data_IF_099808966987
#
_entry.id   IF_099808966987
#
_cell.length_a   1.000
_cell.length_b   1.000
_cell.length_c   1.000
_cell.angle_alpha   90.00
_cell.angle_beta   90.00
_cell.angle_gamma   90.00
#
_symmetry.space_group_name_H-M   'P 1'
#
loop_
_entity.id
_entity.type
_entity.pdbx_description
1 polymer ?
#
# COMPACT_ATOMS: atom_id res chain seq x y z
N UNK A 1 -27.28 2.51 -25.59
CA UNK A 1 -26.91 3.99 -25.05
C UNK A 1 -26.71 3.13 -23.22
N UNK A 2 -25.69 2.34 -21.96
CA UNK A 2 -25.82 2.41 -21.29
C UNK A 2 -25.43 3.79 -20.07
N UNK A 3 -26.30 4.00 -19.71
CA UNK A 3 -26.35 5.57 -18.74
C UNK A 3 -24.87 4.95 -17.84
N UNK A 4 -24.36 6.63 -18.10
CA UNK A 4 -23.17 6.82 -16.92
C UNK A 4 -23.13 6.49 -15.52
N UNK A 5 -24.52 6.40 -14.93
CA UNK A 5 -25.10 5.87 -13.68
C UNK A 5 -24.67 4.76 -13.06
N UNK A 6 -24.74 3.66 -14.51
CA UNK A 6 -24.86 2.17 -13.80
C UNK A 6 -23.11 1.85 -13.79
N UNK A 7 -22.13 2.47 -14.65
CA UNK A 7 -21.12 2.13 -14.14
C UNK A 7 -20.46 2.59 -12.97
N UNK A 8 -21.15 3.41 -11.97
CA UNK A 8 -20.46 3.83 -10.93
C UNK A 8 -21.17 2.64 -9.56
N UNK A 9 -22.32 2.01 -10.19
CA UNK A 9 -22.79 1.04 -9.22
C UNK A 9 -21.57 -0.19 -9.45
N UNK A 10 -20.55 -0.60 -9.95
CA UNK A 10 -20.02 -1.88 -9.63
C UNK A 10 -19.27 -1.76 -8.22
N UNK A 11 -19.19 -3.38 -7.50
CA UNK A 11 -19.57 -3.50 -6.15
C UNK A 11 -17.71 -3.82 -6.23
N UNK A 12 -17.22 -3.39 -6.03
CA UNK A 12 -15.42 -3.32 -5.71
C UNK A 12 -15.47 -4.86 -5.03
N UNK A 13 -16.07 -5.70 -4.79
CA UNK A 13 -15.60 -6.99 -4.00
C UNK A 13 -15.77 -7.74 -4.74
N UNK A 14 -16.69 -7.71 -6.12
CA UNK A 14 -17.16 -8.53 -7.04
C UNK A 14 -15.64 -8.92 -8.44
N UNK A 15 -15.08 -7.49 -8.57
CA UNK A 15 -13.75 -7.13 -9.06
C UNK A 15 -12.72 -7.74 -8.54
N UNK A 16 -12.76 -8.50 -7.46
CA UNK A 16 -11.37 -8.57 -6.47
C UNK A 16 -11.12 -9.72 -7.49
N UNK A 17 -9.50 -10.20 -7.95
CA UNK A 17 -9.67 -11.97 -8.13
C UNK A 17 -9.34 -12.16 -6.75
N UNK A 18 -10.33 -13.29 -6.29
CA UNK A 18 -10.55 -13.98 -5.08
C UNK A 18 -11.51 -13.01 -4.63
N UNK A 19 -12.33 -12.55 -5.05
CA UNK A 19 -13.75 -12.30 -4.50
C UNK A 19 -14.01 -11.55 -3.01
N UNK A 20 -14.60 -11.71 -1.96
CA UNK A 20 -14.45 -11.68 -0.92
C UNK A 20 -13.18 -11.87 0.22
N UNK A 21 -12.70 -13.01 -0.14
CA UNK A 21 -11.01 -13.26 0.87
C UNK A 21 -10.41 -12.33 -0.14
N UNK A 22 -10.36 -12.04 -1.67
CA UNK A 22 -9.32 -11.17 -2.22
C UNK A 22 -9.02 -9.61 -1.87
N UNK A 23 -10.51 -9.19 -1.84
CA UNK A 23 -10.46 -8.55 -1.04
C UNK A 23 -10.69 -7.55 0.61
N UNK A 24 -10.57 -8.78 1.57
CA UNK A 24 -10.03 -8.69 2.93
C UNK A 24 -8.52 -9.33 3.03
N UNK A 25 -7.90 -9.95 1.82
CA UNK A 25 -6.44 -9.77 1.82
C UNK A 25 -5.86 -8.13 1.31
N UNK A 26 -6.50 -7.51 0.09
CA UNK A 26 -6.21 -6.43 0.06
C UNK A 26 -6.00 -5.35 1.19
N UNK A 27 -6.83 -5.60 2.53
CA UNK A 27 -7.43 -4.32 3.20
C UNK A 27 -6.40 -4.76 4.32
N UNK A 28 -5.86 -6.26 4.75
CA UNK A 28 -4.82 -6.40 5.24
C UNK A 28 -3.40 -6.36 4.89
N UNK A 29 -3.31 -6.43 4.01
CA UNK A 29 -2.17 -6.05 2.92
C UNK A 29 -2.19 -4.43 3.45
N UNK A 30 -2.90 -3.70 3.11
CA UNK A 30 -2.82 -2.12 3.61
C UNK A 30 -2.84 -2.16 4.72
N UNK A 31 -3.27 -2.25 6.18
CA UNK A 31 -3.31 -2.33 7.10
C UNK A 31 -1.78 -2.33 7.52
N UNK A 32 -1.28 -3.65 7.22
CA UNK A 32 -0.04 -3.96 7.24
C UNK A 32 1.23 -3.54 6.93
N UNK A 33 1.27 -3.04 6.03
CA UNK A 33 2.03 -1.47 5.52
C UNK A 33 2.49 -0.26 7.05
N UNK A 34 1.45 -0.28 7.88
CA UNK A 34 2.10 0.42 8.71
C UNK A 34 2.89 -0.25 9.79
N UNK A 35 2.88 -1.31 9.65
CA UNK A 35 4.06 -1.92 11.00
C UNK A 35 5.62 -1.52 10.47
N UNK A 36 5.49 -1.32 8.84
CA UNK A 36 6.70 -0.74 8.54
C UNK A 36 7.43 0.24 8.42
N UNK A 37 6.98 1.07 9.06
CA UNK A 37 7.78 2.45 9.70
C UNK A 37 8.59 2.13 11.09
N UNK A 38 7.53 1.63 11.91
CA UNK A 38 8.16 0.77 13.25
C UNK A 38 9.39 0.29 13.19
N UNK A 39 9.38 -0.98 12.09
CA UNK A 39 10.31 -1.99 11.49
C UNK A 39 11.43 -0.89 11.53
N UNK A 40 11.17 -0.10 10.45
CA UNK A 40 12.51 0.29 10.13
C UNK A 40 13.11 1.55 11.27
N UNK A 41 12.22 2.25 11.66
CA UNK A 41 12.65 3.06 12.38
C UNK A 41 13.54 2.40 14.71
N UNK A 42 12.60 1.39 14.45
CA UNK A 42 13.43 0.48 15.79
C UNK A 42 14.52 -0.53 15.02
N UNK A 43 14.27 -0.91 14.03
CA UNK A 43 15.66 -2.07 13.84
C UNK A 43 15.89 -1.87 12.50
N UNK A 44 15.51 -1.08 11.58
CA UNK A 44 16.45 -0.78 10.68
C UNK A 44 17.61 -0.42 9.90
N UNK A 45 18.21 -0.31 11.46
CA UNK A 45 19.89 -0.07 11.37
C UNK A 45 20.50 -1.48 11.41
N UNK A 46 19.60 -2.52 12.11
CA UNK A 46 20.21 -4.04 12.49
C UNK A 46 19.86 -4.51 11.10
N UNK A 47 18.77 -4.36 10.14
CA UNK A 47 18.44 -5.15 9.25
C UNK A 47 18.98 -4.60 8.30
N UNK A 48 19.75 -3.29 8.13
CA UNK A 48 20.14 -2.78 6.86
C UNK A 48 21.71 -3.21 6.79
N UNK A 49 22.71 -3.30 8.43
CA UNK A 49 23.40 -4.17 8.30
C UNK A 49 23.70 -5.48 8.56
N UNK A 50 22.85 -6.48 8.41
CA UNK A 50 22.44 -7.73 8.06
C UNK A 50 23.06 -7.81 6.53
N UNK A 51 22.38 -6.66 5.71
CA UNK A 51 22.80 -6.73 4.64
C UNK A 51 24.08 -5.83 3.69
N UNK A 52 24.67 -5.38 4.63
CA UNK A 52 26.17 -4.47 4.55
C UNK A 52 25.43 -3.13 4.26
N UNK A 53 24.24 -2.66 3.86
CA UNK A 53 23.58 -1.52 3.80
C UNK A 53 23.15 -0.25 4.60
N UNK A 54 22.91 0.61 4.37
CA UNK A 54 22.24 1.39 5.31
C UNK A 54 21.01 1.84 4.68
N UNK A 55 20.60 2.19 5.97
CA UNK A 55 19.18 1.91 6.09
C UNK A 55 17.96 3.23 4.94
N UNK A 56 18.73 3.55 4.36
CA UNK A 56 18.21 4.63 3.25
C UNK A 56 19.04 3.39 2.19
N UNK A 57 19.67 2.78 2.10
CA UNK A 57 20.16 2.22 0.70
C UNK A 57 19.10 1.26 0.76
N UNK A 58 18.91 0.35 2.10
CA UNK A 58 18.11 -0.67 2.22
C UNK A 58 16.56 -0.82 2.33
N UNK A 59 16.51 0.77 1.92
CA UNK A 59 14.41 1.37 1.69
C UNK A 59 14.55 0.98 0.20
N UNK A 60 15.65 1.99 -0.05
CA UNK A 60 15.75 2.30 -1.83
C UNK A 60 15.94 0.86 -2.68
N UNK A 61 16.54 0.62 -2.01
CA UNK A 61 16.93 -1.19 -2.78
C UNK A 61 15.63 -2.38 -2.58
N UNK A 62 14.70 -1.71 -1.87
CA UNK A 62 13.24 -2.84 -1.68
C UNK A 62 12.62 -1.84 -2.60
N UNK A 63 12.62 -0.75 -2.73
CA UNK A 63 11.66 -0.06 -3.30
C UNK A 63 11.61 -0.70 -4.92
N UNK A 64 13.11 -0.35 -5.48
CA UNK A 64 13.58 -0.94 -6.95
C UNK A 64 13.15 -1.74 -6.90
N UNK A 65 13.46 -3.23 -6.28
CA UNK A 65 13.04 -4.60 -6.35
C UNK A 65 11.55 -4.71 -7.08
N UNK A 66 10.66 -3.90 -5.82
CA UNK A 66 9.57 -4.18 -5.86
C UNK A 66 8.89 -3.67 -6.82
N UNK A 67 9.13 -2.21 -7.94
CA UNK A 67 9.26 -1.31 -8.84
C UNK A 67 9.84 -2.14 -10.15
N UNK A 68 10.64 -2.99 -10.21
CA UNK A 68 11.03 -4.31 -11.55
C UNK A 68 10.23 -5.01 -11.02
N UNK A 69 9.32 -6.12 -9.75
CA UNK A 69 8.35 -6.89 -10.00
C UNK A 69 7.07 -6.41 -10.84
N UNK A 70 7.09 -5.45 -10.27
CA UNK A 70 5.96 -4.69 -10.92
C UNK A 70 5.84 -4.50 -12.43
N UNK A 71 7.17 -4.06 -13.15
CA UNK A 71 7.39 -3.80 -14.46
C UNK A 71 6.99 -5.08 -15.10
N UNK A 72 7.95 -6.46 -14.32
CA UNK A 72 7.50 -7.80 -14.93
C UNK A 72 6.08 -8.38 -14.86
N UNK A 73 5.31 -7.81 -13.90
CA UNK A 73 3.74 -7.74 -13.87
C UNK A 73 3.44 -7.15 -15.16
N UNK A 74 3.28 -6.13 -15.20
CA UNK A 74 2.54 -5.74 -16.14
C UNK A 74 3.21 -5.99 -17.51
N UNK A 75 4.15 -6.38 -17.50
CA UNK A 75 4.73 -6.72 -18.95
C UNK A 75 3.84 -8.16 -19.58
N UNK A 76 3.31 -8.86 -18.32
CA UNK A 76 3.13 -10.35 -18.41
C UNK A 76 1.88 -10.40 -18.25
N UNK A 77 0.90 -9.47 -17.30
CA UNK A 77 -0.22 -9.42 -17.98
C UNK A 77 -0.58 -10.26 -16.43
N UNK A 78 0.24 -10.89 -15.30
CA UNK A 78 -0.14 -11.59 -14.68
C UNK A 78 -1.19 -10.55 -12.79
N UNK A 79 -2.50 -10.76 -12.74
CA UNK A 79 -3.12 -10.45 -11.54
C UNK A 79 -3.13 -11.97 -10.49
N UNK A 80 -2.56 -11.44 -9.71
CA UNK A 80 -2.37 -11.43 -8.51
C UNK A 80 -3.54 -11.68 -7.29
N UNK A 81 -3.91 -12.44 -6.15
CA UNK A 81 -5.17 -12.76 -5.37
C UNK A 81 -5.22 -11.93 -4.79
N UNK A 82 -6.35 -10.93 -4.39
CA UNK A 82 -6.54 -9.34 -3.84
C UNK A 82 -6.17 -8.34 -5.06
N UNK A 83 -5.45 -8.18 -5.82
CA UNK A 83 -5.83 -7.23 -7.00
C UNK A 83 -6.98 -7.11 -7.95
N UNK A 84 -7.02 -5.96 -8.58
CA UNK A 84 -8.33 -5.93 -9.34
C UNK A 84 -8.40 -6.41 -10.30
N UNK A 85 -9.22 -7.44 -11.58
CA UNK A 85 -8.65 -7.61 -12.73
C UNK A 85 -8.05 -6.35 -14.10
N UNK A 86 -8.72 -5.42 -13.71
CA UNK A 86 -8.09 -4.25 -14.74
C UNK A 86 -7.00 -3.50 -14.44
N UNK A 87 -6.40 -4.23 -12.68
CA UNK A 87 -4.75 -3.65 -12.46
C UNK A 87 -3.66 -4.76 -13.61
N UNK A 88 -4.05 -5.60 -14.08
CA UNK A 88 -3.57 -6.24 -15.09
C UNK A 88 -2.46 -5.72 -16.06
N UNK A 89 -3.47 -4.28 -16.06
CA UNK A 89 -2.61 -3.61 -17.24
C UNK A 89 -2.82 -2.15 -16.54
N UNK A 90 -2.39 -2.33 -15.23
CA UNK A 90 -1.98 -0.57 -14.53
C UNK A 90 -1.63 -1.02 -13.24
N UNK A 91 -1.02 -0.08 -12.50
CA UNK A 91 0.53 -0.16 -11.76
C UNK A 91 -0.30 -0.59 -10.48
N UNK A 92 -0.35 -1.82 -9.51
CA UNK A 92 -1.12 -2.26 -8.83
C UNK A 92 -1.15 -0.97 -7.26
N UNK A 93 -2.11 -1.48 -6.60
CA UNK A 93 -2.45 -0.58 -5.06
C UNK A 93 -0.87 -1.15 -4.29
N UNK A 94 -0.41 -1.76 -4.64
CA UNK A 94 0.84 -2.40 -3.69
C UNK A 94 1.96 -1.61 -4.43
N UNK A 95 2.01 -1.68 -5.27
CA UNK A 95 3.30 -0.51 -6.03
C UNK A 95 3.26 0.52 -5.89
N UNK A 96 2.14 1.28 -5.34
CA UNK A 96 1.75 2.52 -5.11
C UNK A 96 2.03 2.78 -4.02
N UNK A 97 1.35 1.87 -2.73
CA UNK A 97 2.04 2.06 -1.69
C UNK A 97 3.31 1.71 -1.18
N UNK A 98 3.52 1.01 -1.82
CA UNK A 98 5.34 1.02 -1.10
C UNK A 98 5.85 1.83 -2.13
N UNK A 99 5.99 2.07 -3.11
CA UNK A 99 6.35 3.53 -3.37
C UNK A 99 5.91 4.98 -2.49
N UNK A 100 4.52 4.82 -2.06
CA UNK A 100 4.54 6.41 -1.24
C UNK A 100 5.29 6.01 0.39
N UNK A 101 5.52 4.48 0.81
CA UNK A 101 5.73 4.64 2.27
C UNK A 101 7.42 4.33 1.74
N UNK A 102 8.04 3.81 0.63
CA UNK A 102 9.30 4.54 0.94
C UNK A 102 9.71 5.51 0.53
N UNK A 103 8.95 6.58 -0.15
CA UNK A 103 9.40 8.33 -0.24
C UNK A 103 9.32 9.09 1.32
N UNK A 104 7.89 8.18 1.86
CA UNK A 104 7.56 8.64 3.16
C UNK A 104 9.13 8.56 3.55
N UNK A 105 9.78 7.44 4.29
CA UNK A 105 10.67 6.59 5.19
C UNK A 105 11.75 7.54 4.66
N UNK A 106 12.17 8.15 3.46
CA UNK A 106 13.25 8.52 2.80
C UNK A 106 12.93 10.02 3.11
N UNK A 107 12.17 10.88 3.02
CA UNK A 107 12.28 11.90 3.17
C UNK A 107 11.69 12.90 4.48
N UNK A 108 10.61 12.14 5.55
CA UNK A 108 10.53 12.24 6.44
C UNK A 108 11.57 11.77 8.00
N UNK A 109 12.54 10.70 7.39
CA UNK A 109 13.07 10.72 8.50
C UNK A 109 14.12 11.37 8.78
N UNK A 110 14.39 12.22 10.17
CA UNK A 110 15.50 12.92 10.44
C UNK A 110 16.39 12.16 10.74
N UNK A 111 17.57 12.14 10.78
CA UNK A 111 19.15 11.66 10.66
C UNK A 111 19.48 11.85 11.69
N UNK A 112 18.98 13.35 12.14
CA UNK A 112 19.88 13.56 13.79
C UNK A 112 19.31 13.33 14.84
N UNK A 113 18.35 12.29 15.11
CA UNK A 113 17.59 11.80 15.91
C UNK A 113 17.90 10.34 15.50
N UNK A 114 17.75 9.53 16.59
CA UNK A 114 17.75 8.11 16.66
C UNK A 114 16.51 7.03 17.07
N UNK A 115 16.52 5.66 16.82
CA UNK A 115 15.39 5.02 16.77
C UNK A 115 14.27 5.40 16.52
N UNK A 116 12.98 5.60 17.16
CA UNK A 116 11.43 5.87 16.66
C UNK A 116 11.63 7.35 16.81
N UNK A 117 12.18 8.17 17.11
CA UNK A 117 12.54 9.60 17.71
C UNK A 117 12.85 10.16 16.03
N UNK A 118 13.37 9.85 15.63
CA UNK A 118 13.84 9.98 14.06
C UNK A 118 12.42 9.80 13.05
N UNK A 119 11.38 8.82 13.55
CA UNK A 119 10.67 8.98 12.87
C UNK A 119 9.10 9.83 13.29
N UNK A 120 9.32 10.60 13.53
CA UNK A 120 8.48 11.64 14.24
C UNK A 120 7.24 12.25 13.27
N UNK A 121 8.00 12.73 11.82
CA UNK A 121 7.21 12.96 10.41
C UNK A 121 6.66 12.01 10.18
N UNK A 122 7.78 10.98 10.16
CA UNK A 122 7.28 9.90 8.95
C UNK A 122 5.91 8.64 9.31
N UNK A 123 6.32 8.36 11.01
CA UNK A 123 5.10 7.34 11.47
C UNK A 123 3.92 7.95 11.02
N UNK A 124 3.75 9.41 11.41
CA UNK A 124 2.29 9.67 11.38
C UNK A 124 1.47 9.80 9.47
N UNK A 125 2.67 9.75 8.69
CA UNK A 125 2.41 10.33 7.67
C UNK A 125 2.09 8.51 6.91
N UNK A 126 2.94 7.66 7.70
CA UNK A 126 2.41 6.08 7.02
C UNK A 126 1.38 5.89 7.28
N UNK A 127 1.07 5.83 8.74
CA UNK A 127 -0.43 5.67 9.71
C UNK A 127 -1.25 6.48 9.28
N UNK A 128 -1.32 7.86 8.01
CA UNK A 128 -2.17 8.52 7.46
C UNK A 128 -2.59 7.50 6.36
N UNK A 129 -1.42 7.22 5.29
CA UNK A 129 -1.94 6.81 4.35
C UNK A 129 -2.55 5.23 4.23
N UNK A 130 -2.10 4.26 5.47
CA UNK A 130 -2.48 2.83 5.80
C UNK A 130 -3.62 2.98 6.18
N UNK A 131 -4.61 3.61 7.13
CA UNK A 131 -5.89 3.65 7.45
C UNK A 131 -6.85 4.48 6.93
N UNK A 132 -6.37 5.85 6.47
CA UNK A 132 -7.33 6.55 6.15
C UNK A 132 -7.93 5.44 4.94
N UNK A 133 -7.61 5.56 3.87
CA UNK A 133 -8.17 4.73 2.71
C UNK A 133 -9.10 3.77 2.86
N UNK A 134 -8.75 2.77 3.52
CA UNK A 134 -9.80 1.55 4.23
C UNK A 134 -10.85 1.84 4.67
N UNK A 135 -10.74 3.01 6.01
CA UNK A 135 -11.65 3.59 6.58
C UNK A 135 -12.36 4.41 5.67
N UNK A 136 -11.99 5.16 4.88
CA UNK A 136 -13.07 5.99 4.58
C UNK A 136 -13.82 5.20 3.15
N UNK A 137 -12.99 4.09 3.06
CA UNK A 137 -13.97 3.23 1.90
C UNK A 137 -14.71 2.37 2.18
N UNK A 138 -14.71 1.89 3.61
CA UNK A 138 -15.85 1.32 4.32
C UNK A 138 -16.43 2.40 4.63
N UNK A 139 -16.77 3.54 5.13
CA UNK A 139 -17.71 4.77 5.67
C UNK A 139 -18.60 5.24 3.95
N UNK A 140 -17.65 5.19 2.35
CA UNK A 140 -18.69 5.48 1.88
C UNK A 140 -19.48 4.22 1.18
N UNK A 141 -19.07 2.89 1.59
CA UNK A 141 -19.81 1.73 1.60
C UNK A 141 -20.91 1.77 2.56
N UNK A 142 -21.08 1.72 3.82
CA UNK A 142 -22.17 1.87 4.69
C UNK A 142 -22.79 3.32 4.46
N UNK A 143 -22.54 4.28 3.96
CA UNK A 143 -23.28 5.40 3.51
C UNK A 143 -24.22 5.13 2.28
N UNK A 144 -23.84 3.96 1.07
CA UNK A 144 -24.15 3.66 -0.50
C UNK A 144 -25.71 3.04 0.39
N UNK A 145 -25.25 1.52 1.37
CA UNK A 145 -26.51 0.57 1.86
C UNK A 145 -27.72 1.62 2.55
N UNK A 146 -26.75 2.52 3.55
CA UNK A 146 -28.80 3.42 4.11
C UNK A 146 -29.42 4.41 2.97
N UNK A 147 -28.28 4.17 1.76
CA UNK A 147 -29.53 5.34 1.17
C UNK A 147 -30.31 4.60 -0.22
N UNK A 148 -30.21 3.25 0.18
CA UNK A 148 -30.55 1.82 -0.78
C UNK A 148 -31.63 1.25 0.45
N UNK A 149 -32.01 1.26 1.94
CA UNK A 149 -32.96 1.16 2.37
C UNK A 149 -33.96 1.98 2.98
#
# INVERSE_FOLDING_TARGET
MISSEEELFVDHVDHSVGGFGGHAFRRLTHISMSIVPLLYYVYGVEISKAVSLEPKQFVSLVCILIMVIEAIRLRTGIVIIGQREYESRQISALAWGTLSVSLALLISTDYDLNGIESGLYGIPIIFGLTFVDPIMGEIKRKKKDMKLA
#
